data_IF_177540782579
#
_entry.id   IF_177540782579
#
_cell.length_a   1.000
_cell.length_b   1.000
_cell.length_c   1.000
_cell.angle_alpha   90.00
_cell.angle_beta   90.00
_cell.angle_gamma   90.00
#
_symmetry.space_group_name_H-M   'P 1'
#
loop_
_entity.id
_entity.type
_entity.pdbx_description
1 polymer ?
#
# COMPACT_ATOMS: atom_id res chain seq x y z
N UNK A 1 2.25 13.64 16.59
CA UNK A 1 1.66 14.65 16.80
C UNK A 1 1.23 15.60 16.26
N UNK A 2 1.62 16.22 15.15
CA UNK A 2 0.87 16.90 13.95
C UNK A 2 1.25 16.10 12.77
N UNK A 3 0.82 16.74 11.33
CA UNK A 3 1.19 16.83 10.07
C UNK A 3 2.18 16.75 9.58
N UNK A 4 2.83 17.68 10.19
CA UNK A 4 4.28 17.97 9.53
C UNK A 4 5.67 17.26 10.26
N UNK A 5 5.03 16.34 11.58
CA UNK A 5 5.69 15.75 12.08
C UNK A 5 5.83 14.08 11.32
N UNK A 6 4.65 13.91 10.97
CA UNK A 6 4.34 12.65 9.79
C UNK A 6 4.48 12.70 8.98
N UNK A 7 5.15 13.44 7.93
CA UNK A 7 5.20 14.06 6.83
C UNK A 7 6.63 13.36 6.31
N UNK A 8 6.96 12.56 6.30
CA UNK A 8 8.42 11.92 5.44
C UNK A 8 8.73 12.60 4.46
N UNK A 9 9.96 13.35 4.50
CA UNK A 9 10.90 13.53 3.27
C UNK A 9 12.04 12.43 2.78
N UNK A 10 12.02 12.40 0.96
CA UNK A 10 13.53 11.19 0.67
C UNK A 10 14.62 11.78 0.92
N UNK A 11 15.61 11.24 1.42
CA UNK A 11 16.67 10.95 1.63
C UNK A 11 17.22 11.18 3.42
N UNK A 12 15.81 11.18 3.97
CA UNK A 12 15.84 11.20 5.18
C UNK A 12 15.80 9.59 6.29
N UNK A 13 15.79 9.53 7.22
CA UNK A 13 15.53 8.55 7.82
C UNK A 13 14.09 7.93 8.12
N UNK A 14 13.57 6.86 7.47
CA UNK A 14 12.37 6.33 7.48
C UNK A 14 11.71 5.14 8.50
N UNK A 15 10.67 5.27 9.20
CA UNK A 15 10.91 4.61 9.94
C UNK A 15 10.67 3.23 9.89
N UNK A 16 10.86 1.54 10.60
CA UNK A 16 10.56 0.84 9.93
C UNK A 16 9.73 0.15 9.90
N UNK A 17 8.79 0.73 11.23
CA UNK A 17 7.48 0.53 11.89
C UNK A 17 6.62 1.74 11.88
N UNK A 18 6.22 2.11 10.92
CA UNK A 18 4.87 3.00 10.41
C UNK A 18 3.77 2.41 11.17
N UNK A 19 3.33 2.79 12.05
CA UNK A 19 1.51 1.92 12.09
C UNK A 19 0.60 2.76 12.57
N UNK A 20 -0.41 2.92 12.40
CA UNK A 20 -1.78 3.76 12.19
C UNK A 20 -2.65 2.56 13.48
N UNK A 21 -3.07 3.39 14.77
CA UNK A 21 -3.41 2.32 15.49
C UNK A 21 -4.92 3.35 16.12
N UNK A 22 -5.87 2.56 16.93
CA UNK A 22 -6.95 3.16 17.70
C UNK A 22 -6.40 3.23 19.12
N UNK A 23 -6.06 4.01 19.63
CA UNK A 23 -5.77 4.71 21.14
C UNK A 23 -6.96 3.89 21.88
N UNK A 24 -8.54 3.72 21.27
CA UNK A 24 -9.26 3.72 22.82
C UNK A 24 -9.58 2.21 22.46
N UNK A 25 -8.95 1.43 21.62
CA UNK A 25 -8.42 -0.41 21.57
C UNK A 25 -7.87 -1.09 21.99
N UNK A 26 -7.73 -2.05 22.77
CA UNK A 26 -6.66 -3.13 22.91
C UNK A 26 -7.60 -4.69 22.54
N UNK A 27 -6.44 -4.98 22.13
CA UNK A 27 -5.72 -6.28 22.21
C UNK A 27 -5.88 -7.41 23.43
N UNK A 28 -6.10 -8.39 23.23
CA UNK A 28 -6.30 -9.50 24.46
C UNK A 28 -5.05 -9.20 25.55
N UNK A 29 -3.61 -8.62 24.92
CA UNK A 29 -2.71 -8.97 25.26
C UNK A 29 -2.45 -7.06 25.99
N UNK A 30 -3.37 -5.83 25.77
CA UNK A 30 -2.90 -4.24 26.20
C UNK A 30 -2.78 -3.70 25.29
N UNK A 31 -2.32 -4.51 23.68
CA UNK A 31 -1.50 -4.00 22.86
C UNK A 31 -2.72 -2.94 22.10
N UNK A 32 -2.32 -1.67 21.55
CA UNK A 32 -3.15 -0.71 20.58
C UNK A 32 -3.30 -1.70 19.25
N UNK A 33 -4.50 -1.83 19.47
CA UNK A 33 -5.07 -2.40 17.58
C UNK A 33 -4.95 -1.72 16.54
N UNK A 34 -4.10 -1.83 15.59
CA UNK A 34 -3.56 -0.85 14.34
C UNK A 34 -3.23 -1.75 13.57
N UNK A 35 -2.76 -0.88 12.06
CA UNK A 35 -2.20 -1.47 10.92
C UNK A 35 -0.96 -0.63 10.15
N UNK A 36 0.43 -1.42 10.43
CA UNK A 36 0.94 -1.10 9.71
C UNK A 36 1.52 -0.97 8.23
N UNK A 37 1.86 0.14 7.93
CA UNK A 37 2.15 0.53 6.51
C UNK A 37 3.63 -0.32 6.28
N UNK A 38 3.67 -1.14 5.26
CA UNK A 38 5.52 -1.41 5.03
C UNK A 38 5.75 -1.26 3.35
N UNK A 39 6.27 0.01 3.12
CA UNK A 39 6.62 0.61 2.23
C UNK A 39 8.03 -0.21 1.36
N UNK A 40 7.41 -0.41 0.30
CA UNK A 40 8.37 -0.96 -0.75
C UNK A 40 8.28 -0.45 -2.40
N UNK A 41 9.56 0.71 -2.11
CA UNK A 41 9.86 1.45 -3.52
C UNK A 41 11.35 1.92 -3.12
N UNK A 42 11.62 2.18 -4.68
CA UNK A 42 13.02 2.97 -5.03
C UNK A 42 12.81 4.37 -5.50
N UNK A 43 11.85 5.11 -5.05
CA UNK A 43 11.39 6.61 -5.36
C UNK A 43 12.39 7.03 -4.23
N UNK A 44 12.75 9.03 -5.23
CA UNK A 44 13.56 9.50 -4.44
C UNK A 44 12.99 11.25 -4.88
N UNK A 45 13.02 12.05 -4.07
CA UNK A 45 12.98 13.47 -4.78
C UNK A 45 13.60 13.36 -6.25
N UNK A 46 12.73 14.11 -7.20
CA UNK A 46 13.08 14.39 -8.76
C UNK A 46 13.24 15.44 -8.43
N UNK A 47 12.27 16.48 -9.19
CA UNK A 47 11.99 17.65 -8.91
C UNK A 47 12.72 18.40 -7.58
N UNK A 48 13.42 20.02 -8.24
CA UNK A 48 13.75 21.14 -6.64
C UNK A 48 12.65 21.59 -6.58
N UNK A 49 12.53 21.27 -4.88
CA UNK A 49 11.10 21.43 -4.13
C UNK A 49 10.72 23.32 -4.92
N UNK A 50 9.63 23.10 -5.07
CA UNK A 50 9.49 25.34 -5.40
C UNK A 50 9.59 25.32 -6.77
N UNK A 51 10.17 24.59 -7.63
CA UNK A 51 10.47 24.79 -9.10
C UNK A 51 9.67 24.79 -10.47
N UNK A 52 8.86 25.71 -10.15
CA UNK A 52 8.49 25.77 -11.50
C UNK A 52 7.39 24.48 -11.28
N UNK A 53 7.36 23.86 -12.56
CA UNK A 53 6.52 22.49 -12.62
C UNK A 53 6.19 21.56 -11.32
N UNK A 54 7.12 21.24 -10.11
CA UNK A 54 6.89 20.87 -9.18
C UNK A 54 5.98 21.15 -8.15
N UNK A 55 5.48 22.44 -8.56
CA UNK A 55 4.05 22.66 -8.06
C UNK A 55 2.86 21.73 -7.96
N UNK A 56 2.70 21.11 -9.21
CA UNK A 56 1.94 20.45 -9.68
C UNK A 56 1.67 19.05 -8.97
N UNK A 57 2.86 18.91 -8.47
CA UNK A 57 3.39 17.08 -8.25
C UNK A 57 3.76 17.47 -6.61
N UNK A 58 3.39 18.18 -5.55
CA UNK A 58 4.10 18.30 -4.61
C UNK A 58 4.24 17.46 -3.52
N UNK A 59 3.01 15.98 -3.51
CA UNK A 59 3.02 14.85 -2.84
C UNK A 59 4.06 14.43 -2.94
N UNK A 60 4.83 14.37 -4.56
CA UNK A 60 6.50 13.62 -4.94
C UNK A 60 7.06 13.94 -4.05
N UNK A 61 7.13 15.01 -2.62
CA UNK A 61 8.29 15.02 -1.75
C UNK A 61 8.35 14.42 -0.78
N UNK A 62 7.29 13.45 -0.56
CA UNK A 62 6.49 12.85 0.15
C UNK A 62 6.44 11.50 0.35
N UNK A 63 8.02 10.20 0.70
CA UNK A 63 7.66 8.84 0.63
C UNK A 63 6.26 8.54 1.58
N UNK A 64 5.53 9.49 2.45
CA UNK A 64 4.81 8.77 3.14
C UNK A 64 4.30 10.37 4.16
N UNK A 65 3.20 10.96 3.88
CA UNK A 65 2.62 11.77 4.46
C UNK A 65 1.42 11.30 5.35
N UNK A 66 1.00 11.53 6.43
CA UNK A 66 -0.21 11.68 7.33
C UNK A 66 -0.80 13.26 7.60
N UNK A 67 -2.24 13.29 6.67
CA UNK A 67 -3.02 14.10 7.19
C UNK A 67 -4.50 13.60 8.06
N UNK A 68 -5.03 14.95 8.44
CA UNK A 68 -6.31 14.80 9.06
C UNK A 68 -7.15 14.44 7.85
N UNK A 69 -8.03 14.44 8.04
CA UNK A 69 -9.53 13.93 7.00
C UNK A 69 -9.90 15.08 6.55
N UNK A 70 -10.43 15.79 5.51
CA UNK A 70 -11.27 16.61 5.39
C UNK A 70 -11.94 16.11 3.94
N UNK A 71 -13.13 16.54 3.37
CA UNK A 71 -14.38 16.31 2.47
C UNK A 71 -13.64 17.03 1.23
N UNK A 72 -12.93 18.12 1.10
CA UNK A 72 -12.22 19.11 0.65
C UNK A 72 -10.73 18.85 0.31
N UNK A 73 -10.00 17.94 0.87
CA UNK A 73 -8.98 17.01 0.77
C UNK A 73 -8.80 15.92 -0.42
N UNK A 74 -9.81 15.90 -0.75
CA UNK A 74 -10.50 13.99 -1.14
C UNK A 74 -9.01 13.42 -1.90
N UNK A 75 -8.59 14.37 -2.95
CA UNK A 75 -7.35 13.88 -4.00
C UNK A 75 -6.20 14.74 -3.53
N UNK A 76 -5.15 14.26 -3.68
CA UNK A 76 -3.46 15.19 -4.30
C UNK A 76 -3.24 15.52 -5.08
N UNK A 77 -4.41 15.38 -6.45
CA UNK A 77 -3.93 15.70 -7.93
C UNK A 77 -5.19 16.18 -8.18
N UNK A 78 -5.35 17.04 -9.66
CA UNK A 78 -6.51 17.04 -10.63
C UNK A 78 -6.20 16.83 -12.19
N UNK A 79 -7.31 16.28 -12.97
CA UNK A 79 -6.82 16.16 -14.15
C UNK A 79 -6.50 17.63 -14.99
N UNK A 80 -6.54 18.61 -14.31
CA UNK A 80 -5.78 20.10 -14.88
C UNK A 80 -4.43 20.07 -14.66
N UNK A 81 -4.14 19.62 -13.31
CA UNK A 81 -2.71 19.63 -13.22
C UNK A 81 -1.80 19.60 -13.99
N UNK A 82 -2.19 18.27 -15.68
CA UNK A 82 -1.43 18.40 -16.50
C UNK A 82 -1.04 19.48 -17.16
N UNK A 83 -1.83 20.09 -17.26
CA UNK A 83 -1.96 21.23 -18.43
C UNK A 83 -1.30 23.07 -18.00
N UNK A 84 -1.41 22.55 -16.55
CA UNK A 84 -1.22 23.75 -16.06
C UNK A 84 -0.57 23.63 -14.04
N UNK A 85 0.97 23.05 -14.52
CA UNK A 85 1.53 22.41 -12.79
C UNK A 85 1.72 23.53 -12.53
N UNK A 86 2.05 24.74 -13.08
CA UNK A 86 2.20 26.01 -12.05
C UNK A 86 1.88 26.86 -11.07
N UNK A 87 0.16 26.42 -11.53
CA UNK A 87 -0.89 27.11 -10.84
C UNK A 87 -1.52 26.16 -10.90
N UNK A 88 -1.67 24.78 -9.70
CA UNK A 88 -2.29 23.96 -9.77
C UNK A 88 -3.45 23.98 -8.80
N UNK A 89 -4.47 23.32 -9.20
CA UNK A 89 -6.04 23.73 -8.95
C UNK A 89 -5.86 22.74 -7.73
N UNK A 90 -5.00 21.89 -7.13
CA UNK A 90 -4.70 21.03 -6.17
C UNK A 90 -3.46 20.94 -5.46
N UNK A 91 -2.84 21.43 -4.90
CA UNK A 91 -1.75 21.45 -4.44
C UNK A 91 -1.49 20.75 -2.94
N UNK A 92 -1.11 19.52 -3.16
CA UNK A 92 -1.02 18.55 -1.98
C UNK A 92 -0.29 18.90 -0.53
N UNK A 93 1.25 19.72 -0.57
CA UNK A 93 1.87 20.80 0.02
C UNK A 93 0.78 21.38 1.47
N UNK A 94 -0.31 22.05 0.92
CA UNK A 94 -1.38 22.72 1.25
C UNK A 94 -1.86 22.00 2.61
N UNK A 95 -2.15 20.79 2.02
CA UNK A 95 -3.01 19.71 3.24
C UNK A 95 -2.10 19.52 4.30
N UNK A 96 -0.52 19.81 4.64
CA UNK A 96 0.57 19.40 5.59
C UNK A 96 0.60 20.76 6.20
N UNK A 97 0.12 21.83 5.28
CA UNK A 97 0.75 23.68 5.66
C UNK A 97 0.26 24.17 6.93
N UNK A 98 -0.91 23.54 7.33
CA UNK A 98 -1.81 23.86 8.64
C UNK A 98 -1.04 23.14 9.37
N UNK A 99 -0.40 21.78 9.49
CA UNK A 99 0.03 21.16 10.49
C UNK A 99 -0.92 21.40 11.85
N UNK A 100 -2.41 20.43 11.29
CA UNK A 100 -3.05 20.20 12.10
C UNK A 100 -2.42 18.75 13.08
N UNK A 101 -3.16 18.77 14.86
CA UNK A 101 -2.91 17.53 15.58
C UNK A 101 -3.63 16.48 14.54
N UNK A 102 -3.00 15.16 14.79
CA UNK A 102 -3.46 13.90 14.18
C UNK A 102 -3.28 13.38 15.24
N UNK A 103 -3.19 13.54 16.49
CA UNK A 103 -3.48 12.66 17.51
C UNK A 103 -5.06 12.35 18.23
N UNK A 104 -5.50 11.15 17.72
CA UNK A 104 -7.02 10.11 18.31
C UNK A 104 -8.12 11.35 17.05
N UNK A 105 -7.77 11.33 15.52
CA UNK A 105 -8.35 12.12 14.59
C UNK A 105 -8.93 11.05 13.38
N UNK A 106 -9.59 11.06 12.90
CA UNK A 106 -9.95 10.83 11.42
C UNK A 106 -8.58 11.16 10.65
N UNK A 107 -7.78 10.14 9.77
CA UNK A 107 -6.28 10.31 9.51
C UNK A 107 -6.58 9.33 7.50
N UNK A 108 -5.82 10.26 6.92
CA UNK A 108 -5.69 9.67 5.53
C UNK A 108 -3.78 9.58 5.56
N UNK A 109 -3.48 8.61 5.03
CA UNK A 109 -2.04 8.13 5.01
C UNK A 109 -2.16 8.52 2.78
N UNK A 110 -1.23 9.17 2.80
CA UNK A 110 -0.30 9.68 1.35
C UNK A 110 0.18 8.66 1.06
N UNK A 111 0.34 7.99 0.44
CA UNK A 111 2.00 6.92 -0.03
C UNK A 111 2.18 7.09 -1.46
N UNK A 112 3.56 8.01 -2.04
CA UNK A 112 4.38 7.96 -2.95
C UNK A 112 5.04 6.45 -3.26
N UNK A 113 4.73 6.12 -4.39
CA UNK A 113 5.88 5.10 -4.79
C UNK A 113 6.18 4.85 -6.08
N UNK A 114 7.66 4.71 -6.69
CA UNK A 114 8.00 4.64 -7.74
C UNK A 114 9.84 4.03 -7.54
N UNK A 115 10.37 4.48 -9.06
CA UNK A 115 11.31 3.77 -9.23
C UNK A 115 12.35 4.91 -10.58
N UNK A 116 13.28 5.24 -10.34
CA UNK A 116 14.30 5.64 -11.24
C UNK A 116 13.96 4.23 -13.02
N UNK A 117 13.48 5.02 -13.71
CA UNK A 117 13.88 3.87 -14.71
C UNK A 117 14.98 4.80 -15.79
N UNK A 118 16.20 3.81 -15.96
CA UNK A 118 17.05 4.11 -17.27
C UNK A 118 16.75 2.99 -18.09
N UNK A 119 16.28 3.47 -19.14
CA UNK A 119 15.95 2.38 -20.41
C UNK A 119 17.41 1.89 -20.88
N UNK A 120 17.17 0.09 -21.25
CA UNK A 120 18.24 -0.78 -21.66
C UNK A 120 18.27 -1.65 -22.62
N UNK A 121 18.82 -2.06 -22.94
CA UNK A 121 18.20 -2.87 -24.37
C UNK A 121 17.27 -4.11 -24.55
N UNK A 122 17.28 -4.58 -23.10
CA UNK A 122 16.02 -5.77 -23.08
C UNK A 122 14.99 -5.00 -22.80
N UNK A 123 14.53 -3.80 -22.72
CA UNK A 123 13.38 -3.22 -22.38
C UNK A 123 12.93 -3.21 -23.95
N UNK A 124 13.38 -3.77 -24.82
CA UNK A 124 12.57 -4.19 -25.79
C UNK A 124 12.43 -5.29 -26.66
N UNK A 125 11.70 -5.31 -26.75
CA UNK A 125 10.28 -4.43 -27.27
C UNK A 125 8.97 -3.82 -26.07
N UNK A 126 8.98 -4.63 -24.85
CA UNK A 126 8.37 -4.32 -24.20
C UNK A 126 9.13 -3.94 -22.55
N UNK A 127 9.12 -3.34 -21.69
CA UNK A 127 9.85 -3.42 -20.36
C UNK A 127 9.32 -4.23 -19.93
N UNK A 128 10.10 -5.28 -19.05
CA UNK A 128 9.25 -6.28 -18.62
C UNK A 128 8.90 -5.73 -17.39
N UNK A 129 7.96 -6.97 -16.69
CA UNK A 129 7.17 -6.32 -15.07
C UNK A 129 8.39 -7.23 -14.11
N UNK A 130 9.36 -8.29 -14.07
CA UNK A 130 10.48 -8.86 -13.31
C UNK A 130 11.14 -7.55 -12.85
N UNK A 131 10.84 -7.15 -11.75
CA UNK A 131 11.87 -6.56 -10.90
C UNK A 131 11.51 -4.35 -11.08
N UNK A 132 10.14 -4.38 -11.99
CA UNK A 132 9.42 -3.33 -12.21
C UNK A 132 8.33 -2.74 -10.94
N UNK A 133 8.34 -3.49 -10.01
CA UNK A 133 7.36 -3.96 -9.25
C UNK A 133 7.26 -2.74 -7.77
N UNK A 134 6.40 -1.63 -7.59
CA UNK A 134 6.70 -1.06 -6.37
C UNK A 134 5.18 -1.08 -5.86
N UNK A 135 5.15 -0.87 -4.59
CA UNK A 135 3.94 -0.64 -3.59
C UNK A 135 4.38 -0.46 -2.09
N UNK A 136 2.96 -0.69 -1.44
CA UNK A 136 3.19 -1.20 -0.09
C UNK A 136 2.59 -2.37 0.67
N UNK A 137 2.51 -2.69 1.70
CA UNK A 137 1.38 -3.89 2.49
C UNK A 137 0.77 -2.53 3.61
N UNK A 138 -0.67 -3.56 3.73
CA UNK A 138 -1.16 -2.87 4.74
C UNK A 138 -1.30 -4.10 5.79
N UNK A 139 -0.44 -4.26 6.91
CA UNK A 139 -0.15 -5.74 7.66
C UNK A 139 -1.08 -5.27 9.08
N UNK A 140 -1.99 -6.10 9.38
CA UNK A 140 -2.38 -6.26 10.88
C UNK A 140 -1.20 -5.96 12.01
N UNK A 141 -1.47 -5.06 13.24
CA UNK A 141 -0.38 -4.88 13.92
C UNK A 141 -0.84 -4.65 15.26
N UNK A 142 -0.78 -6.02 16.10
CA UNK A 142 -1.65 -5.89 17.43
C UNK A 142 -2.85 -6.26 16.97
N UNK A 143 -3.27 -5.98 16.09
CA UNK A 143 -4.80 -5.99 15.91
C UNK A 143 -5.62 -6.81 16.10
N UNK A 144 -5.21 -8.38 16.07
CA UNK A 144 -5.93 -9.53 16.05
C UNK A 144 -5.34 -10.14 17.32
N UNK A 145 -5.66 -11.11 18.34
CA UNK A 145 -5.31 -11.73 19.30
C UNK A 145 -4.34 -12.83 18.76
N UNK A 146 -4.51 -12.91 17.84
CA UNK A 146 -3.32 -14.28 16.85
C UNK A 146 -3.96 -13.61 15.23
N UNK A 147 -3.26 -14.51 14.97
CA UNK A 147 -3.11 -14.75 13.47
C UNK A 147 -4.47 -15.07 12.80
N UNK A 148 -5.52 -14.08 12.15
CA UNK A 148 -6.65 -14.15 11.81
C UNK A 148 -6.85 -15.55 10.52
N UNK A 149 -5.62 -16.16 9.96
CA UNK A 149 -5.54 -17.07 9.24
C UNK A 149 -6.04 -18.83 9.99
N UNK A 150 -5.84 -18.60 11.11
CA UNK A 150 -6.52 -19.78 11.93
C UNK A 150 -7.95 -20.36 11.75
N UNK A 151 -8.84 -19.42 10.99
CA UNK A 151 -9.92 -19.70 10.63
C UNK A 151 -10.02 -20.76 9.33
N UNK A 152 -8.82 -20.41 8.69
CA UNK A 152 -8.95 -21.15 6.84
C UNK A 152 -9.17 -22.76 7.15
N UNK A 153 -10.09 -23.53 6.66
CA UNK A 153 -10.11 -25.10 6.78
C UNK A 153 -8.67 -25.25 5.67
N UNK A 154 -8.13 -24.72 4.89
CA UNK A 154 -6.86 -25.08 3.90
C UNK A 154 -5.89 -25.46 4.77
N UNK A 155 -5.63 -25.10 6.07
CA UNK A 155 -4.76 -25.80 6.80
C UNK A 155 -4.39 -27.40 6.32
N UNK A 156 -2.86 -28.18 6.48
CA UNK A 156 -2.96 -29.10 6.36
C UNK A 156 -2.17 -29.43 7.54
N UNK A 157 -2.23 -30.88 8.52
CA UNK A 157 -1.12 -31.09 9.64
C UNK A 157 -0.72 -32.04 9.16
N UNK A 158 0.56 -32.94 9.05
CA UNK A 158 0.92 -33.78 9.20
C UNK A 158 1.65 -34.61 10.72
N UNK A 159 0.49 -35.30 10.82
CA UNK A 159 2.10 -35.73 12.01
C UNK A 159 2.38 -37.60 12.15
N UNK A 160 2.70 -37.81 12.74
CA UNK A 160 2.57 -39.56 13.27
C UNK A 160 2.18 -39.77 13.69
N UNK A 161 1.72 -41.11 13.74
CA UNK A 161 0.79 -42.14 14.64
C UNK A 161 1.67 -42.72 15.32
N UNK A 162 1.10 -43.83 16.14
CA UNK A 162 1.38 -44.64 17.62
C UNK A 162 2.56 -45.92 16.67
N UNK A 163 2.05 -45.90 15.65
CA UNK A 163 3.24 -47.07 14.28
C UNK A 163 3.88 -46.35 14.00
N UNK A 164 4.17 -44.47 14.25
CA UNK A 164 5.47 -43.76 13.03
C UNK A 164 4.80 -43.42 11.71
N UNK A 165 3.94 -43.94 11.25
CA UNK A 165 3.15 -43.73 9.83
C UNK A 165 2.33 -42.10 10.04
N UNK A 166 2.88 -41.42 8.65
CA UNK A 166 2.44 -40.41 8.73
C UNK A 166 0.83 -40.14 8.46
N UNK A 167 -0.22 -39.49 9.92
CA UNK A 167 -1.45 -39.00 9.69
C UNK A 167 -1.53 -37.68 8.74
N UNK A 168 -2.28 -37.85 8.07
CA UNK A 168 -2.78 -36.44 7.21
C UNK A 168 -3.96 -35.41 8.36
N UNK A 169 -4.27 -34.52 8.75
CA UNK A 169 -5.52 -33.86 9.11
C UNK A 169 -5.69 -33.00 8.28
N UNK A 170 -6.76 -32.37 7.77
CA UNK A 170 -7.54 -31.95 6.65
C UNK A 170 -8.61 -31.37 7.01
N UNK A 171 -9.15 -30.20 7.11
CA UNK A 171 -10.41 -29.41 7.36
C UNK A 171 -10.98 -29.02 5.89
N UNK A 172 -10.28 -29.68 4.94
CA UNK A 172 -11.54 -30.18 3.40
C UNK A 172 -11.52 -31.25 3.38
N UNK A 173 -11.96 -31.52 2.17
CA UNK A 173 -12.13 -33.18 1.40
C UNK A 173 -10.57 -33.01 1.08
N UNK A 174 -10.27 -34.19 1.03
CA UNK A 174 -8.73 -34.87 0.49
C UNK A 174 -8.67 -35.09 -1.09
N UNK A 175 -10.04 -34.99 -1.91
CA UNK A 175 -10.41 -34.98 -3.39
C UNK A 175 -11.40 -33.95 -3.45
N UNK A 176 -11.06 -32.80 -4.15
CA UNK A 176 -11.75 -31.36 -4.27
C UNK A 176 -12.67 -31.82 -5.83
N UNK A 177 -12.22 -32.73 -5.99
CA UNK A 177 -12.56 -33.20 -7.87
C UNK A 177 -12.44 -32.48 -9.22
N UNK A 178 -12.74 -32.22 -9.94
CA UNK A 178 -12.38 -32.12 -11.21
C UNK A 178 -11.00 -31.40 -11.46
N UNK A 179 -10.10 -32.20 -12.01
CA UNK A 179 -8.27 -31.93 -12.23
C UNK A 179 -8.20 -30.86 -13.14
N UNK A 180 -8.82 -30.13 -14.09
CA UNK A 180 -9.06 -29.04 -14.90
C UNK A 180 -10.48 -28.54 -15.01
N UNK A 181 -10.44 -27.50 -16.09
CA UNK A 181 -11.67 -26.27 -16.39
C UNK A 181 -11.54 -26.71 -17.76
N UNK A 182 -12.49 -27.25 -18.26
CA UNK A 182 -12.42 -26.82 -20.03
C UNK A 182 -13.14 -26.09 -20.62
N UNK A 183 -13.10 -25.14 -20.42
CA UNK A 183 -12.98 -23.42 -20.60
C UNK A 183 -12.12 -23.13 -21.09
N UNK A 184 -12.03 -22.76 -22.91
CA UNK A 184 -10.76 -22.17 -23.33
C UNK A 184 -10.24 -20.62 -23.02
N UNK A 185 -9.39 -20.47 -23.35
CA UNK A 185 -9.39 -19.19 -23.31
C UNK A 185 -10.10 -17.87 -24.64
N UNK A 186 -10.80 -16.93 -24.28
CA UNK A 186 -10.83 -16.44 -24.59
C UNK A 186 -10.73 -14.33 -24.59
N UNK A 187 -10.72 -13.78 -25.93
CA UNK A 187 -10.32 -12.51 -25.98
C UNK A 187 -11.48 -12.10 -27.32
N UNK A 188 -12.22 -11.13 -26.82
CA UNK A 188 -13.03 -9.82 -27.48
C UNK A 188 -12.20 -9.21 -27.96
N UNK A 189 -11.18 -8.65 -27.66
CA UNK A 189 -10.56 -7.46 -27.77
C UNK A 189 -11.60 -5.54 -28.54
N UNK A 190 -12.70 -5.71 -28.39
CA UNK A 190 -13.68 -4.38 -28.68
C UNK A 190 -14.16 -3.98 -27.44
N UNK A 191 -14.14 -2.95 -27.70
CA UNK A 191 -15.06 -1.70 -26.27
C UNK A 191 -16.04 -1.96 -27.03
N UNK A 192 -17.06 -2.29 -27.87
CA UNK A 192 -18.23 -1.43 -28.53
C UNK A 192 -19.08 -2.55 -29.22
N UNK A 193 -19.78 -2.84 -28.74
CA UNK A 193 -21.05 -4.05 -29.03
C UNK A 193 -21.17 -5.38 -27.84
N UNK A 194 -22.37 -5.70 -27.31
CA UNK A 194 -22.43 -6.34 -26.75
C UNK A 194 -24.72 -6.78 -27.12
#
# INVERSE_FOLDING_TARGET
ETERSAAFRFGKKFPKYLHFYNPNQNNKWGHKKGYRIQYNSHANSVLPRGWREENGISWSRYPLAVTRHKDNEATSSSIYTQNDPWEPVVSFEEFIRNNENIVNQDLVAWVTVGFLHIPHSEDIPNTATPGSTVGFFLRPFNFFDEDPSLASHSTVIVRPDEKGQPKVQRWTPEDVGHCVSDKPFFYNGTYAGV
#
